data_IF_904003291898
#
_entry.id   IF_904003291898
#
_cell.length_a   1.000
_cell.length_b   1.000
_cell.length_c   1.000
_cell.angle_alpha   90.00
_cell.angle_beta   90.00
_cell.angle_gamma   90.00
#
_symmetry.space_group_name_H-M   'P 1'
#
loop_
_entity.id
_entity.type
_entity.pdbx_description
1 polymer ?
#
# COMPACT_ATOMS: atom_id res chain seq x y z
N UNK A 1 3.74 -12.46 16.46
CA UNK A 1 4.17 -13.52 15.62
C UNK A 1 3.27 -14.07 14.69
N UNK A 2 2.20 -13.94 14.74
CA UNK A 2 1.08 -14.03 13.06
C UNK A 2 1.76 -13.71 12.37
N UNK A 3 1.93 -12.17 12.34
CA UNK A 3 2.09 -11.49 10.73
C UNK A 3 3.80 -12.17 10.63
N UNK A 4 4.80 -12.99 11.56
CA UNK A 4 5.73 -13.15 11.08
C UNK A 4 5.74 -14.34 10.40
N UNK A 5 4.90 -15.58 10.74
CA UNK A 5 4.64 -16.67 10.24
C UNK A 5 3.99 -16.57 9.35
N UNK A 6 2.84 -15.28 8.75
CA UNK A 6 2.09 -15.69 7.55
C UNK A 6 3.73 -15.01 6.74
N UNK A 7 4.37 -13.85 7.06
CA UNK A 7 5.65 -13.48 6.35
C UNK A 7 6.15 -14.54 5.17
N UNK A 8 6.89 -15.29 6.88
CA UNK A 8 7.71 -16.58 6.42
C UNK A 8 7.11 -17.41 5.00
N UNK A 9 5.46 -17.62 5.34
CA UNK A 9 5.23 -18.63 4.50
C UNK A 9 5.00 -17.94 3.25
N UNK A 10 4.51 -16.55 3.07
CA UNK A 10 4.43 -15.82 2.11
C UNK A 10 5.81 -15.99 1.22
N UNK A 11 7.00 -15.51 1.89
CA UNK A 11 8.36 -15.37 1.35
C UNK A 11 9.08 -16.38 1.34
N UNK A 12 8.22 -18.07 1.56
CA UNK A 12 8.54 -18.87 0.44
C UNK A 12 7.57 -19.74 -0.04
N UNK A 13 6.50 -19.70 -0.23
CA UNK A 13 5.55 -19.13 -1.42
C UNK A 13 6.21 -18.29 -2.91
N UNK A 14 6.46 -17.26 -2.51
CA UNK A 14 7.11 -16.08 -3.58
C UNK A 14 8.52 -16.99 -4.00
N UNK A 15 9.14 -17.28 -3.12
CA UNK A 15 10.29 -17.78 -3.57
C UNK A 15 10.34 -19.28 -4.46
N UNK A 16 9.36 -20.03 -4.03
CA UNK A 16 9.04 -21.26 -4.54
C UNK A 16 8.14 -20.78 -6.15
N UNK A 17 7.33 -20.14 -6.13
CA UNK A 17 6.44 -19.36 -7.24
C UNK A 17 7.30 -18.80 -8.70
N UNK A 18 8.60 -17.86 -8.18
CA UNK A 18 9.09 -17.34 -8.91
C UNK A 18 11.01 -17.17 -8.88
N UNK A 19 10.83 -17.65 -10.19
CA UNK A 19 12.86 -18.13 -10.05
C UNK A 19 13.49 -16.87 -10.22
N UNK A 20 12.92 -15.52 -10.17
CA UNK A 20 14.22 -14.47 -10.11
C UNK A 20 13.14 -12.80 -9.48
N UNK A 21 12.87 -12.48 -8.19
CA UNK A 21 12.52 -11.11 -8.02
C UNK A 21 13.53 -10.39 -8.04
N UNK A 22 13.79 -9.18 -8.49
CA UNK A 22 14.29 -8.02 -8.35
C UNK A 22 13.76 -7.05 -7.87
N UNK A 23 14.32 -6.05 -6.64
CA UNK A 23 14.01 -4.67 -6.57
C UNK A 23 15.12 -4.03 -6.37
N UNK A 24 15.07 -2.48 -7.25
CA UNK A 24 15.95 -1.32 -6.78
C UNK A 24 15.54 -0.65 -6.29
N UNK A 25 16.63 0.36 -5.76
CA UNK A 25 16.46 1.60 -4.79
C UNK A 25 15.77 1.35 -3.61
N UNK A 26 15.72 0.00 -2.89
CA UNK A 26 15.12 -0.01 -1.79
C UNK A 26 16.13 0.25 -0.73
N UNK A 27 17.38 0.50 -0.84
CA UNK A 27 17.90 1.26 0.12
C UNK A 27 17.77 2.93 0.35
N UNK A 28 16.95 3.00 -1.04
CA UNK A 28 16.93 5.11 -0.79
C UNK A 28 15.06 5.11 0.08
N UNK A 29 14.87 3.70 0.58
CA UNK A 29 13.50 4.33 0.72
C UNK A 29 14.30 4.55 3.08
N UNK A 30 13.17 5.88 3.37
CA UNK A 30 13.67 6.40 4.81
C UNK A 30 13.18 5.41 5.83
N UNK A 31 13.56 5.01 6.81
CA UNK A 31 13.16 4.24 7.70
C UNK A 31 12.46 4.52 8.59
N UNK A 32 12.74 6.10 8.90
CA UNK A 32 12.31 6.84 10.30
C UNK A 32 11.24 8.13 9.59
N UNK A 33 11.00 8.11 8.70
CA UNK A 33 9.26 9.00 8.47
C UNK A 33 7.92 8.14 7.43
N UNK A 34 6.87 8.62 7.56
CA UNK A 34 5.89 7.79 7.52
C UNK A 34 5.69 7.77 5.47
N UNK A 35 5.93 7.03 5.31
CA UNK A 35 5.57 6.82 4.07
C UNK A 35 4.27 6.20 3.17
N UNK A 36 3.47 6.85 1.84
CA UNK A 36 2.89 6.55 1.26
C UNK A 36 3.15 5.87 -0.11
N UNK A 37 3.27 4.34 0.05
CA UNK A 37 3.80 3.27 -1.38
C UNK A 37 2.77 3.70 -2.40
N UNK A 38 3.01 4.08 -3.82
CA UNK A 38 1.77 3.83 -4.66
C UNK A 38 2.39 3.31 -5.64
N UNK A 39 1.84 1.82 -5.69
CA UNK A 39 2.02 1.14 -7.22
C UNK A 39 0.96 0.77 -8.32
N UNK A 40 1.71 0.65 -9.70
CA UNK A 40 0.36 0.07 -10.77
C UNK A 40 0.50 -1.56 -9.91
N UNK A 41 -0.59 -2.04 -10.87
CA UNK A 41 -1.77 -3.03 -10.00
C UNK A 41 -2.05 -3.86 -11.11
N UNK A 42 -0.89 -4.91 -12.06
CA UNK A 42 -1.24 -5.78 -12.91
C UNK A 42 -1.17 -7.11 -12.88
N UNK A 43 -0.82 -7.60 -11.58
CA UNK A 43 -0.92 -9.06 -11.15
C UNK A 43 -2.14 -9.50 -9.50
N UNK A 44 -2.96 -8.51 -9.94
CA UNK A 44 -3.88 -8.51 -8.49
C UNK A 44 -3.36 -8.96 -7.02
N UNK A 45 -3.33 -10.25 -6.86
CA UNK A 45 -2.92 -10.77 -5.30
C UNK A 45 -1.07 -10.67 -5.61
N UNK A 46 -0.43 -10.66 -6.46
CA UNK A 46 0.86 -10.86 -6.59
C UNK A 46 1.17 -9.92 -6.29
N UNK A 47 1.19 -8.36 -6.67
CA UNK A 47 1.54 -7.51 -6.46
C UNK A 47 1.97 -6.58 -5.22
N UNK A 48 1.02 -6.95 -4.38
CA UNK A 48 1.14 -6.12 -2.70
C UNK A 48 2.28 -6.94 -1.91
N UNK A 49 2.32 -8.64 -2.35
CA UNK A 49 3.01 -9.82 -1.63
C UNK A 49 4.36 -9.67 -1.84
N UNK A 50 4.77 -9.10 -3.52
CA UNK A 50 6.43 -8.79 -3.84
C UNK A 50 6.56 -7.79 -3.32
N UNK A 51 5.85 -6.29 -3.17
CA UNK A 51 5.84 -5.69 -2.68
C UNK A 51 6.64 -5.61 -1.05
N UNK A 52 5.52 -5.82 -0.78
CA UNK A 52 5.50 -6.73 0.75
C UNK A 52 7.05 -7.12 0.89
N UNK A 53 7.82 -8.09 0.46
CA UNK A 53 8.64 -9.13 0.25
C UNK A 53 9.79 -8.43 -0.08
N UNK A 54 9.91 -7.58 -0.77
CA UNK A 54 11.08 -6.66 -0.89
C UNK A 54 11.10 -5.25 -0.19
N UNK A 55 10.12 -4.56 0.01
CA UNK A 55 10.06 -3.57 0.75
C UNK A 55 10.92 -3.93 2.65
N UNK A 56 11.78 -2.79 2.77
CA UNK A 56 12.13 -3.10 4.13
C UNK A 56 11.81 -2.53 5.26
N UNK A 57 10.41 -1.42 4.87
CA UNK A 57 9.49 -1.43 6.35
C UNK A 57 8.36 -2.18 6.01
N UNK A 58 7.59 -2.10 7.48
CA UNK A 58 6.26 -2.83 7.94
C UNK A 58 5.29 -2.41 6.87
N UNK A 59 4.74 -2.78 6.46
CA UNK A 59 3.51 -2.62 5.37
C UNK A 59 2.48 -2.54 5.82
N UNK A 60 1.00 -1.56 5.82
CA UNK A 60 -0.29 -1.63 6.08
C UNK A 60 -0.62 -1.52 4.63
N UNK A 61 -1.57 -2.09 3.84
CA UNK A 61 -2.27 -3.17 2.62
C UNK A 61 -3.92 -2.24 2.84
N UNK A 62 -4.07 -1.25 1.98
CA UNK A 62 -5.09 -0.98 1.42
C UNK A 62 -6.01 -1.82 0.60
N UNK A 63 -7.37 -2.53 1.11
CA UNK A 63 -7.99 -4.12 0.55
C UNK A 63 -9.15 -3.42 0.02
N UNK A 64 -10.32 -4.08 -0.73
CA UNK A 64 -11.46 -3.99 -0.65
C UNK A 64 -12.33 -4.35 0.45
N UNK A 65 -13.38 -3.67 0.79
CA UNK A 65 -14.34 -3.77 2.22
C UNK A 65 -15.15 -4.83 2.11
N UNK A 66 -15.20 -5.18 1.21
CA UNK A 66 -16.28 -6.66 0.79
C UNK A 66 -15.49 -7.88 1.07
N UNK A 67 -13.92 -7.96 1.28
CA UNK A 67 -12.91 -8.69 1.50
C UNK A 67 -13.04 -9.71 2.77
N UNK A 68 -14.01 -8.32 3.65
CA UNK A 68 -14.10 -8.37 5.22
C UNK A 68 -15.15 -8.67 5.39
N UNK A 69 -16.46 -9.00 4.39
CA UNK A 69 -17.48 -9.16 4.81
C UNK A 69 -17.87 -10.86 5.31
N UNK A 70 -16.60 -12.00 5.22
CA UNK A 70 -16.95 -13.00 5.61
C UNK A 70 -15.78 -12.77 7.19
N UNK A 71 -16.44 -13.27 8.60
CA UNK A 71 -15.82 -12.85 9.79
C UNK A 71 -14.41 -13.56 9.84
N UNK A 72 -14.78 -14.65 9.54
CA UNK A 72 -13.08 -15.68 9.44
C UNK A 72 -11.86 -14.83 8.59
N UNK A 73 -12.26 -14.09 7.60
CA UNK A 73 -11.10 -13.61 6.49
C UNK A 73 -10.74 -12.19 6.96
N UNK A 74 -12.23 -11.53 7.49
CA UNK A 74 -11.88 -10.05 7.97
C UNK A 74 -11.23 -9.92 8.96
N UNK A 75 -11.09 -11.05 10.07
CA UNK A 75 -10.63 -11.30 11.50
C UNK A 75 -8.61 -11.55 10.78
N UNK A 76 -8.65 -12.33 9.84
CA UNK A 76 -7.60 -12.60 9.47
C UNK A 76 -6.91 -11.60 8.83
N UNK A 77 -7.43 -10.67 8.16
CA UNK A 77 -6.78 -9.51 6.96
C UNK A 77 -6.46 -8.30 8.01
N UNK A 78 -7.21 -7.92 9.10
CA UNK A 78 -6.95 -7.01 9.89
C UNK A 78 -5.86 -7.47 10.89
N UNK A 79 -5.41 -8.80 11.12
CA UNK A 79 -4.21 -9.37 11.69
C UNK A 79 -2.96 -8.89 10.88
N UNK A 80 -3.14 -8.88 9.56
CA UNK A 80 -2.27 -8.61 9.05
C UNK A 80 -1.76 -7.28 8.17
N UNK A 81 -2.41 -6.36 8.63
CA UNK A 81 -2.52 -5.38 9.08
C UNK A 81 -3.53 -4.28 7.53
N UNK A 82 -3.87 -5.35 7.02
CA UNK A 82 -4.79 -4.62 6.01
C UNK A 82 -6.13 -4.04 6.77
N UNK A 83 -6.31 -2.84 5.94
CA UNK A 83 -7.12 -1.73 6.17
C UNK A 83 -8.40 -1.81 4.90
N UNK A 84 -9.73 -1.76 5.11
CA UNK A 84 -10.80 -2.02 4.29
C UNK A 84 -11.24 -0.66 3.70
N UNK A 85 -11.28 -0.36 2.45
CA UNK A 85 -11.51 0.41 1.85
C UNK A 85 -12.48 0.62 1.19
N UNK A 86 -13.51 1.60 1.21
CA UNK A 86 -14.81 1.43 0.62
C UNK A 86 -14.83 2.50 -0.38
N UNK A 87 -15.00 1.85 -2.00
CA UNK A 87 -14.85 2.04 -3.02
C UNK A 87 -16.24 2.89 -3.90
N UNK A 88 -16.34 3.53 -4.50
CA UNK A 88 -17.73 4.05 -5.04
C UNK A 88 -18.54 3.08 -5.79
N UNK A 89 -17.40 2.38 -6.40
CA UNK A 89 -18.25 1.91 -7.54
C UNK A 89 -18.81 0.06 -7.30
N UNK A 90 -18.33 0.09 -6.04
CA UNK A 90 -18.65 -1.02 -5.12
C UNK A 90 -20.14 -0.77 -4.21
N UNK A 91 -20.36 -0.03 -3.78
CA UNK A 91 -21.09 0.76 -3.18
C UNK A 91 -21.48 2.13 -3.32
N UNK A 92 -22.43 2.43 -4.31
CA UNK A 92 -22.40 4.25 -3.81
C UNK A 92 -22.98 4.77 -2.82
N UNK A 93 -23.74 4.06 -1.90
CA UNK A 93 -24.70 4.75 -0.72
C UNK A 93 -23.65 4.70 0.50
N UNK A 94 -22.40 4.39 0.95
CA UNK A 94 -21.04 4.62 1.85
C UNK A 94 -20.47 5.36 1.65
N UNK A 95 -20.95 6.02 0.84
CA UNK A 95 -19.69 7.88 0.95
C UNK A 95 -19.19 7.97 1.79
N UNK A 96 -19.79 7.98 3.38
CA UNK A 96 -19.48 8.25 4.68
C UNK A 96 -18.53 7.55 5.01
N UNK A 97 -18.39 6.37 4.79
CA UNK A 97 -17.29 5.68 4.83
C UNK A 97 -16.07 5.83 4.57
N UNK A 98 -16.15 7.00 3.65
CA UNK A 98 -14.91 7.68 2.80
C UNK A 98 -13.77 8.16 4.20
N UNK A 99 -14.44 8.51 5.25
CA UNK A 99 -13.93 8.89 6.66
C UNK A 99 -12.92 8.68 7.16
N UNK A 100 -13.50 7.39 7.40
CA UNK A 100 -13.11 6.38 8.77
C UNK A 100 -11.84 5.51 7.42
N UNK A 101 -11.67 5.58 6.10
CA UNK A 101 -10.66 5.28 5.95
C UNK A 101 -9.50 6.12 5.50
N UNK A 102 -10.18 7.24 5.62
CA UNK A 102 -8.75 8.54 5.32
C UNK A 102 -8.35 8.81 6.93
N UNK A 103 -9.08 8.70 7.77
CA UNK A 103 -8.81 8.68 9.35
C UNK A 103 -7.81 7.56 9.70
N UNK A 104 -8.13 6.27 9.71
CA UNK A 104 -7.14 4.73 9.64
C UNK A 104 -5.80 5.65 8.71
N UNK A 105 -5.71 5.89 7.40
CA UNK A 105 -4.52 6.49 6.29
C UNK A 105 -3.55 7.54 7.67
N UNK A 106 -4.84 8.58 8.13
CA UNK A 106 -3.72 9.70 8.63
C UNK A 106 -3.27 8.81 10.16
N UNK A 107 -3.98 7.92 10.65
CA UNK A 107 -3.20 7.44 12.33
C UNK A 107 -1.89 6.76 11.67
N UNK A 108 -2.43 5.73 10.71
CA UNK A 108 -0.64 5.23 10.48
C UNK A 108 0.14 6.03 10.31
N UNK A 109 0.03 7.51 9.35
CA UNK A 109 1.02 8.03 9.28
C UNK A 109 1.53 9.08 10.71
N UNK A 110 0.56 9.46 11.08
CA UNK A 110 1.02 9.99 12.55
C UNK A 110 2.03 8.89 13.15
N UNK A 111 2.12 7.20 13.33
CA UNK A 111 2.58 6.24 14.07
C UNK A 111 4.09 6.08 13.56
N UNK A 112 4.29 6.73 12.38
CA UNK A 112 5.44 6.72 11.50
C UNK A 112 5.70 5.55 10.73
N UNK A 113 4.53 5.09 10.52
CA UNK A 113 4.33 3.72 9.88
C UNK A 113 4.19 3.70 8.00
N UNK A 114 4.55 2.89 7.33
CA UNK A 114 4.32 2.54 6.10
C UNK A 114 2.95 2.21 5.54
N UNK A 115 2.20 2.35 4.50
CA UNK A 115 1.20 1.78 3.90
C UNK A 115 1.77 1.61 2.22
N UNK A 116 0.69 0.48 1.53
CA UNK A 116 0.65 0.77 0.45
C UNK A 116 -0.49 0.84 -0.01
N UNK A 117 -1.14 1.55 -1.11
CA UNK A 117 -1.85 1.97 -2.21
C UNK A 117 -2.01 1.79 -3.37
N UNK A 118 -2.93 0.68 -4.72
CA UNK A 118 -3.06 1.19 -5.55
C UNK A 118 -3.92 2.14 -5.97
N UNK A 119 -3.41 3.32 -6.29
CA UNK A 119 -4.26 4.73 -7.28
C UNK A 119 -5.44 4.43 -8.21
N UNK A 120 -4.97 3.20 -8.94
CA UNK A 120 -5.79 2.76 -10.01
C UNK A 120 -7.11 2.09 -9.42
N UNK A 121 -7.33 1.40 -8.30
CA UNK A 121 -8.22 0.86 -7.52
C UNK A 121 -8.89 0.13 -8.14
N UNK A 122 -8.13 -0.42 -9.09
CA UNK A 122 -9.05 -1.56 -9.95
C UNK A 122 -7.81 -2.28 -10.48
N UNK A 123 -7.62 -3.35 -10.57
CA UNK A 123 -6.94 -4.52 -10.88
C UNK A 123 -7.51 -5.12 -12.35
N UNK A 124 -6.98 -4.76 -13.68
CA UNK A 124 -7.82 -5.29 -14.78
C UNK A 124 -6.41 -5.84 -15.11
N UNK A 125 -6.78 -6.99 -16.08
CA UNK A 125 -5.73 -8.28 -16.58
C UNK A 125 -5.10 -8.06 -17.85
N UNK A 126 -5.41 -6.51 -18.23
CA UNK A 126 -4.97 -5.83 -19.47
C UNK A 126 -3.70 -5.36 -18.68
N UNK A 127 -2.46 -4.83 -19.34
CA UNK A 127 -1.27 -4.19 -19.04
C UNK A 127 -1.62 -2.28 -19.22
N UNK A 128 -2.06 -2.09 -19.00
CA UNK A 128 -2.73 -0.46 -19.24
C UNK A 128 -2.84 -0.13 -18.37
N UNK A 129 -2.02 1.33 -17.53
CA UNK A 129 -2.87 1.73 -16.53
C UNK A 129 -3.79 2.57 -16.68
N UNK A 130 -4.65 2.36 -15.39
CA UNK A 130 -5.92 2.81 -15.11
C UNK A 130 -5.81 4.17 -15.03
N UNK A 131 -6.75 5.03 -14.63
CA UNK A 131 -6.86 5.92 -14.44
C UNK A 131 -6.75 6.55 -12.60
N UNK A 132 -5.80 7.24 -12.58
CA UNK A 132 -5.18 7.11 -11.05
C UNK A 132 -5.65 7.97 -10.48
N UNK A 133 -6.61 7.61 -8.84
CA UNK A 133 -7.39 8.17 -8.61
C UNK A 133 -6.50 8.62 -7.51
N UNK A 134 -7.07 10.30 -7.05
CA UNK A 134 -6.52 11.28 -5.44
C UNK A 134 -6.55 10.63 -4.56
N UNK A 135 -6.80 9.73 -4.06
CA UNK A 135 -7.01 9.00 -2.80
C UNK A 135 -5.26 8.79 -1.89
N UNK A 136 -4.68 8.73 -2.60
CA UNK A 136 -3.33 8.87 -2.19
C UNK A 136 -2.46 10.41 -1.09
N UNK A 137 -2.87 10.97 -2.57
CA UNK A 137 -2.25 12.74 -2.00
C UNK A 137 -3.14 13.41 -1.66
N UNK A 138 -4.75 12.80 -1.36
CA UNK A 138 -5.64 13.58 -0.14
C UNK A 138 -5.13 12.47 1.22
N UNK A 139 -4.60 11.35 1.10
CA UNK A 139 -4.67 10.95 2.59
C UNK A 139 -3.18 11.65 3.23
N UNK A 140 -2.26 11.71 2.13
CA UNK A 140 -0.88 12.21 2.75
C UNK A 140 -0.92 14.02 3.11
N UNK A 141 -1.61 14.63 2.29
CA UNK A 141 -1.95 16.28 2.57
C UNK A 141 -2.74 16.16 3.58
N UNK A 142 -3.85 15.73 3.84
CA UNK A 142 -4.87 15.37 5.09
C UNK A 142 -4.40 14.82 6.18
N UNK A 143 -3.46 13.75 6.41
CA UNK A 143 -2.24 13.35 7.69
C UNK A 143 -1.27 15.04 8.23
N UNK A 144 -0.55 15.46 7.30
CA UNK A 144 -0.24 16.71 7.11
C UNK A 144 -0.47 18.08 7.77
N UNK A 145 -1.55 18.31 6.52
CA UNK A 145 -2.62 19.35 7.45
C UNK A 145 -3.14 19.09 9.23
N UNK A 146 -3.08 17.72 9.39
CA UNK A 146 -3.62 17.49 11.18
C UNK A 146 -2.80 17.35 12.25
N UNK A 147 -1.29 17.63 11.05
CA UNK A 147 -0.21 17.31 12.53
C UNK A 147 0.77 18.72 12.20
N UNK A 148 0.23 19.53 11.57
CA UNK A 148 0.75 21.37 11.29
C UNK A 148 2.38 21.14 10.40
N UNK A 149 1.98 20.14 9.59
CA UNK A 149 3.07 19.75 8.23
C UNK A 149 4.17 19.25 9.04
N UNK A 150 4.04 18.71 10.00
CA UNK A 150 5.46 17.83 11.01
C UNK A 150 5.84 16.98 10.67
N UNK A 151 5.45 15.88 9.96
CA UNK A 151 5.29 14.78 9.83
C UNK A 151 6.08 13.86 8.93
N UNK A 152 6.27 14.83 8.05
CA UNK A 152 7.34 14.89 6.78
C UNK A 152 6.43 13.59 5.97
N UNK A 153 5.45 13.36 5.58
CA UNK A 153 5.25 12.37 4.76
C UNK A 153 6.03 11.69 3.26
N UNK A 154 6.20 11.10 2.93
CA UNK A 154 6.80 10.68 1.66
C UNK A 154 6.11 10.21 0.60
N UNK A 155 5.80 10.40 -0.34
CA UNK A 155 4.95 9.32 -1.78
C UNK A 155 6.15 8.61 -2.37
N UNK A 156 6.29 7.22 -2.09
CA UNK A 156 7.25 6.78 -2.89
C UNK A 156 6.23 6.17 -3.94
N UNK A 157 6.49 6.45 -5.55
CA UNK A 157 6.28 5.63 -6.38
C UNK A 157 6.34 4.25 -6.69
N UNK A 158 6.18 3.25 -7.11
CA UNK A 158 6.24 2.06 -7.11
C UNK A 158 6.06 1.48 -8.62
N UNK A 159 6.86 1.14 -9.97
CA UNK A 159 6.49 0.28 -10.83
C UNK A 159 6.44 -1.30 -10.41
N UNK A 160 5.31 -1.63 -10.92
CA UNK A 160 5.67 -3.10 -11.38
C UNK A 160 5.60 -3.56 -12.34
N UNK A 161 6.80 -4.22 -12.90
CA UNK A 161 7.00 -5.04 -14.21
C UNK A 161 7.29 -6.49 -14.51
N UNK A 162 6.05 -6.99 -14.24
CA UNK A 162 6.21 -8.87 -14.31
C UNK A 162 6.48 -9.06 -12.89
N UNK A 163 7.99 -9.18 -12.66
CA UNK A 163 8.24 -9.86 -11.41
C UNK A 163 9.47 -8.88 -10.69
N UNK A 164 9.44 -7.59 -11.67
CA UNK A 164 10.76 -6.87 -11.24
C UNK A 164 10.03 -5.39 -10.59
N UNK A 165 10.44 -4.77 -9.09
CA UNK A 165 10.02 -4.20 -8.54
C UNK A 165 11.11 -2.53 -8.98
N UNK A 166 10.15 -1.96 -9.06
CA UNK A 166 11.46 -0.33 -9.60
C UNK A 166 11.18 0.76 -8.35
N UNK A 167 11.38 0.84 -7.37
CA UNK A 167 11.04 2.15 -6.15
C UNK A 167 11.57 3.51 -6.33
N UNK A 168 10.60 4.04 -7.13
CA UNK A 168 10.80 5.75 -7.37
C UNK A 168 10.92 6.36 -5.92
N UNK A 169 12.38 6.96 -5.40
CA UNK A 169 11.47 7.93 -4.15
C UNK A 169 12.35 9.15 -4.62
N UNK A 170 10.83 9.62 -4.94
CA UNK A 170 11.13 11.12 -4.91
C UNK A 170 11.43 12.05 -3.75
N UNK A 171 12.21 11.94 -3.16
CA UNK A 171 12.44 13.36 -1.99
C UNK A 171 12.41 14.81 -2.60
N UNK A 172 11.72 15.66 -1.99
CA UNK A 172 11.68 16.62 -2.07
C UNK A 172 12.86 17.87 -1.75
N UNK A 173 13.87 17.10 -0.97
CA UNK A 173 15.35 17.37 -0.87
C UNK A 173 16.35 17.30 -2.10
N UNK A 174 15.69 16.63 -2.94
CA UNK A 174 16.60 15.92 -4.01
C UNK A 174 16.59 17.09 -5.10
N UNK A 175 15.86 17.77 -5.04
CA UNK A 175 16.23 19.38 -5.85
C UNK A 175 16.64 20.63 -5.44
N UNK A 176 18.12 20.38 -5.33
CA UNK A 176 18.75 21.68 -5.30
C UNK A 176 19.22 21.90 -6.52
#
# INVERSE_FOLDING_TARGET
MLYFLIKLMAITAIRTFFNKISAENVDYIAKDVPIIFTANHPNTIMDPMIIGYTCKRKLHFFAKSTLFNNMIAGWFLRRIQIVPVYRKVDDPSKMDQNKETFSKGYEILKHNKAFLIFPEGISTGDRILSQIKTGAARIGFGAEAENDWQLGVQIIPVGLISQRCFYTVWSTNTIN
#
